data_IF_538570558491
#
_entry.id   IF_538570558491
#
_cell.length_a   1.000
_cell.length_b   1.000
_cell.length_c   1.000
_cell.angle_alpha   90.00
_cell.angle_beta   90.00
_cell.angle_gamma   90.00
#
_symmetry.space_group_name_H-M   'P 1'
#
loop_
_entity.id
_entity.type
_entity.pdbx_description
1 polymer ?
#
# COMPACT_ATOMS: atom_id res chain seq x y z
N UNK A 1 16.26 10.67 -10.92
CA UNK A 1 15.61 9.11 -11.53
C UNK A 1 14.47 8.96 -11.84
N UNK A 2 14.43 8.45 -13.01
CA UNK A 2 13.32 8.40 -13.87
C UNK A 2 12.55 6.93 -13.28
N UNK A 3 11.33 6.96 -13.23
CA UNK A 3 10.27 6.06 -12.63
C UNK A 3 8.99 5.72 -14.14
N UNK A 4 8.68 4.78 -14.36
CA UNK A 4 7.94 4.44 -15.54
C UNK A 4 6.93 3.93 -14.87
N UNK A 5 5.38 4.28 -14.98
CA UNK A 5 4.17 3.95 -14.51
C UNK A 5 4.47 4.54 -13.11
N UNK A 6 2.99 5.34 -12.98
CA UNK A 6 2.40 6.36 -12.35
C UNK A 6 1.59 5.94 -10.96
N UNK A 7 0.99 4.25 -11.24
CA UNK A 7 0.01 3.61 -10.57
C UNK A 7 1.16 3.59 -9.00
N UNK A 8 -0.03 3.01 -8.37
CA UNK A 8 0.23 3.39 -6.71
C UNK A 8 2.12 2.53 -6.81
N UNK A 9 2.44 2.01 -7.11
CA UNK A 9 3.76 1.95 -6.51
C UNK A 9 4.52 3.19 -7.40
N UNK A 10 4.55 2.81 -8.84
CA UNK A 10 5.81 4.28 -8.99
C UNK A 10 5.31 5.80 -8.16
N UNK A 11 3.75 5.91 -7.51
CA UNK A 11 4.05 7.12 -6.71
C UNK A 11 4.25 7.10 -5.57
N UNK A 12 3.99 5.88 -4.97
CA UNK A 12 5.11 5.52 -3.73
C UNK A 12 6.46 5.32 -3.57
N UNK A 13 6.81 5.00 -4.63
CA UNK A 13 8.76 4.73 -4.95
C UNK A 13 8.84 6.40 -5.32
N UNK A 14 8.60 7.18 -5.61
CA UNK A 14 8.75 8.83 -6.04
C UNK A 14 8.67 9.54 -4.82
N UNK A 15 7.43 9.24 -4.01
CA UNK A 15 7.02 9.82 -3.10
C UNK A 15 8.54 9.44 -1.89
N UNK A 16 8.36 7.96 -1.34
CA UNK A 16 9.68 8.05 -0.53
C UNK A 16 11.03 7.95 -0.69
N UNK A 17 11.46 8.33 -1.74
CA UNK A 17 12.72 8.85 -2.44
C UNK A 17 12.93 10.23 -2.17
N UNK A 18 11.49 11.01 -1.97
CA UNK A 18 11.87 12.32 -2.17
C UNK A 18 11.81 12.47 -0.61
N UNK A 19 10.94 11.95 0.37
CA UNK A 19 11.30 11.68 1.73
C UNK A 19 12.28 11.25 2.36
N UNK A 20 13.41 10.49 1.49
CA UNK A 20 14.49 9.83 1.97
C UNK A 20 15.48 11.02 1.34
N UNK A 21 15.63 12.05 0.53
CA UNK A 21 16.57 12.55 -0.50
C UNK A 21 15.39 13.79 -0.18
N UNK A 22 16.01 15.30 0.36
CA UNK A 22 15.68 16.24 0.21
C UNK A 22 16.33 16.96 -0.05
N UNK A 23 17.57 16.81 -1.10
CA UNK A 23 18.06 17.72 -2.01
C UNK A 23 17.31 18.00 -2.96
N UNK A 24 17.35 19.54 -3.61
CA UNK A 24 16.44 19.97 -4.64
C UNK A 24 17.17 19.71 -5.95
N UNK A 25 18.86 18.66 -5.93
CA UNK A 25 19.32 18.57 -7.14
C UNK A 25 19.00 17.29 -7.42
N UNK A 26 18.54 16.79 -6.31
CA UNK A 26 18.33 14.94 -6.32
C UNK A 26 16.66 15.22 -6.93
N UNK A 27 16.81 14.81 -8.51
CA UNK A 27 15.44 15.02 -9.74
C UNK A 27 14.87 13.41 -9.57
N UNK A 28 13.41 13.21 -9.52
CA UNK A 28 12.61 12.06 -9.47
C UNK A 28 11.43 12.63 -10.35
N UNK A 29 11.33 11.75 -11.54
CA UNK A 29 10.52 12.05 -12.71
C UNK A 29 9.47 10.92 -12.72
N UNK A 30 8.57 11.14 -12.80
CA UNK A 30 7.44 10.01 -13.16
C UNK A 30 6.93 9.86 -14.25
N UNK A 31 6.91 8.60 -15.26
CA UNK A 31 6.00 8.81 -16.32
C UNK A 31 5.16 7.73 -17.05
N UNK A 32 3.83 8.14 -16.99
CA UNK A 32 2.87 7.22 -17.33
C UNK A 32 2.03 7.57 -18.37
N UNK A 33 1.16 6.66 -19.02
CA UNK A 33 0.81 6.57 -19.95
C UNK A 33 -0.84 7.41 -19.61
N UNK A 34 -0.74 8.56 -19.85
CA UNK A 34 -2.58 8.82 -19.53
C UNK A 34 -3.13 8.26 -20.46
N UNK A 35 -3.24 7.99 -21.64
CA UNK A 35 -4.22 7.60 -22.10
C UNK A 35 -5.14 6.10 -21.72
N UNK A 36 -3.87 5.61 -21.46
CA UNK A 36 -4.19 3.82 -20.65
C UNK A 36 -4.54 3.92 -19.20
N UNK A 37 -3.81 5.02 -18.41
CA UNK A 37 -4.18 5.25 -16.71
C UNK A 37 -5.12 4.47 -16.10
N UNK A 38 -6.58 5.04 -16.53
CA UNK A 38 -7.99 4.15 -15.74
C UNK A 38 -7.88 2.30 -16.23
N UNK A 39 -6.73 2.50 -17.18
CA UNK A 39 -6.89 0.62 -17.16
C UNK A 39 -5.79 0.65 -16.36
N UNK A 40 -4.67 0.83 -15.66
CA UNK A 40 -3.82 0.87 -14.77
C UNK A 40 -4.54 -0.67 -13.65
N UNK A 41 -3.50 -1.34 -12.81
CA UNK A 41 -4.11 -2.48 -11.86
C UNK A 41 -4.20 -1.63 -10.46
N UNK A 42 -3.63 -0.13 -10.51
CA UNK A 42 -4.15 0.84 -9.04
C UNK A 42 -5.37 1.30 -9.79
N UNK A 43 -5.86 1.60 -10.67
CA UNK A 43 -7.41 1.69 -11.17
C UNK A 43 -8.58 0.94 -11.06
N UNK A 44 -8.22 -0.67 -11.36
CA UNK A 44 -8.97 -1.76 -11.71
C UNK A 44 -9.40 -2.39 -10.26
N UNK A 45 -8.18 -2.14 -9.08
CA UNK A 45 -8.39 -3.12 -7.94
C UNK A 45 -9.71 -2.78 -7.28
N UNK A 46 -9.99 -3.44 -6.12
CA UNK A 46 -11.06 -3.25 -4.92
C UNK A 46 -10.35 -2.33 -4.25
N UNK A 47 -8.82 -2.17 -4.00
CA UNK A 47 -8.43 -1.39 -2.90
C UNK A 47 -8.60 -1.89 -1.62
N UNK A 48 -8.26 -3.42 -1.52
CA UNK A 48 -8.09 -3.91 0.21
C UNK A 48 -6.58 -4.15 0.23
N UNK A 49 -6.42 -4.00 1.69
CA UNK A 49 -5.37 -4.07 1.95
C UNK A 49 -5.40 -5.05 3.28
N UNK A 50 -4.63 -6.36 3.29
CA UNK A 50 -5.12 -7.23 4.26
C UNK A 50 -3.71 -8.15 4.55
N UNK A 51 -3.91 -7.80 6.32
CA UNK A 51 -2.56 -8.89 6.93
C UNK A 51 -2.07 -9.80 6.90
N UNK A 52 -3.22 -10.98 5.85
CA UNK A 52 -2.86 -12.02 6.76
C UNK A 52 -2.66 -13.49 5.16
N UNK A 53 -1.37 -13.35 5.51
CA UNK A 53 -0.25 -13.86 5.19
C UNK A 53 0.52 -15.19 5.61
N UNK A 54 1.10 -15.84 4.68
CA UNK A 54 2.19 -16.99 5.43
C UNK A 54 3.72 -16.59 5.29
N UNK A 55 3.86 -15.16 5.27
CA UNK A 55 5.34 -14.43 5.34
C UNK A 55 5.57 -13.61 5.72
N UNK A 56 6.29 -13.45 6.90
CA UNK A 56 6.60 -12.62 7.89
C UNK A 56 6.97 -11.31 7.60
N UNK A 57 7.42 -10.83 6.03
CA UNK A 57 7.78 -10.10 5.58
C UNK A 57 7.06 -9.39 5.18
N UNK A 58 5.68 -10.09 4.04
CA UNK A 58 4.21 -9.09 4.03
C UNK A 58 3.54 -9.09 5.06
N UNK A 59 3.72 -9.55 6.04
CA UNK A 59 2.62 -8.87 7.20
C UNK A 59 3.56 -7.54 7.88
N UNK A 60 4.37 -7.62 7.80
CA UNK A 60 5.12 -6.04 8.49
C UNK A 60 4.94 -5.41 7.23
N UNK A 61 5.06 -5.20 5.75
CA UNK A 61 4.96 -4.81 4.74
C UNK A 61 3.76 -3.97 4.96
N UNK A 62 2.54 -4.99 5.08
CA UNK A 62 0.90 -4.56 5.02
C UNK A 62 0.97 -3.77 6.95
N UNK A 63 1.25 -4.45 7.71
CA UNK A 63 1.21 -3.46 8.88
C UNK A 63 1.37 -1.92 8.48
N UNK A 64 2.87 -1.91 7.99
CA UNK A 64 3.52 -0.26 7.48
C UNK A 64 2.29 0.37 6.78
N UNK A 65 1.92 -0.35 5.64
CA UNK A 65 1.05 0.47 4.79
C UNK A 65 -0.54 0.78 5.50
N UNK A 66 -1.17 -0.05 6.23
CA UNK A 66 -1.95 0.28 7.28
C UNK A 66 -1.68 1.48 8.05
N UNK A 67 -0.77 1.01 8.40
CA UNK A 67 -0.28 2.63 9.45
C UNK A 67 -0.34 4.26 8.79
N UNK A 68 0.67 3.60 7.84
CA UNK A 68 0.69 5.20 6.77
C UNK A 68 -0.50 5.47 6.35
N UNK A 69 -1.60 4.86 6.14
CA UNK A 69 -2.87 5.32 5.43
C UNK A 69 -3.77 5.90 6.83
N UNK A 70 -3.39 5.06 8.04
CA UNK A 70 -4.39 5.65 8.90
C UNK A 70 -3.91 7.45 9.34
N UNK A 71 -2.75 7.36 8.92
CA UNK A 71 -2.20 8.85 8.98
C UNK A 71 -1.61 9.86 8.00
N UNK A 72 -2.65 9.01 6.65
CA UNK A 72 -2.42 9.52 5.14
C UNK A 72 -2.53 11.17 4.95
N UNK A 73 -3.69 11.77 6.06
CA UNK A 73 -4.19 13.50 6.08
C UNK A 73 -2.70 13.97 6.78
N UNK A 74 -1.96 13.49 7.33
CA UNK A 74 -0.21 13.95 7.97
C UNK A 74 0.75 13.94 6.91
N UNK A 75 0.78 12.55 6.10
CA UNK A 75 1.48 11.97 5.33
C UNK A 75 1.86 12.71 3.65
N UNK A 76 0.58 12.73 3.00
CA UNK A 76 0.34 13.50 1.76
C UNK A 76 -0.55 14.68 1.77
N UNK A 77 -0.07 15.31 3.12
CA UNK A 77 -0.82 16.72 2.95
C UNK A 77 0.01 17.69 2.14
N UNK A 78 -1.07 18.61 1.08
CA UNK A 78 -0.13 19.13 0.45
C UNK A 78 -0.26 20.87 1.28
N UNK A 79 0.45 21.62 1.48
CA UNK A 79 0.58 22.92 2.26
C UNK A 79 -0.55 23.96 1.73
N UNK A 80 -1.21 24.86 2.42
CA UNK A 80 -2.44 25.50 2.59
C UNK A 80 -3.50 24.56 1.70
N UNK A 81 -3.51 23.61 1.83
CA UNK A 81 -4.66 22.73 0.95
C UNK A 81 -5.02 21.55 2.47
N UNK A 82 -6.35 21.18 2.37
CA UNK A 82 -7.35 19.85 2.96
C UNK A 82 -6.17 18.70 2.81
N UNK A 83 -6.57 18.31 4.34
CA UNK A 83 -5.56 16.69 4.53
C UNK A 83 -6.77 15.93 3.19
N UNK A 84 -5.85 15.06 2.17
CA UNK A 84 -6.51 13.98 0.93
C UNK A 84 -6.97 12.78 1.75
N UNK A 85 -8.78 13.12 1.39
CA UNK A 85 -9.54 12.14 1.79
C UNK A 85 -9.10 10.91 1.08
N UNK A 86 -8.47 9.97 1.50
CA UNK A 86 -7.78 8.64 0.77
C UNK A 86 -9.00 7.14 0.88
N UNK A 87 -10.43 7.92 1.37
CA UNK A 87 -11.71 6.95 1.76
C UNK A 87 -10.69 5.44 2.44
N UNK A 88 -10.16 5.49 3.39
CA UNK A 88 -9.19 4.59 3.88
C UNK A 88 -10.67 3.82 4.93
N UNK A 89 -10.76 3.02 5.35
CA UNK A 89 -11.21 2.09 6.22
C UNK A 89 -10.87 0.94 6.63
N UNK A 90 -10.46 1.14 7.75
CA UNK A 90 -9.67 0.36 9.02
C UNK A 90 -10.36 -1.34 9.12
N UNK A 91 -11.42 -1.84 8.40
CA UNK A 91 -11.85 -3.14 8.28
C UNK A 91 -10.85 -4.19 8.22
N UNK A 92 -11.05 -5.28 8.99
CA UNK A 92 -10.54 -6.40 8.66
C UNK A 92 -11.04 -7.28 7.68
N UNK A 93 -10.45 -8.67 6.86
CA UNK A 93 -10.68 -9.33 5.91
C UNK A 93 -11.12 -10.88 6.95
N UNK A 94 -12.39 -10.87 6.33
CA UNK A 94 -13.31 -12.24 6.75
C UNK A 94 -12.74 -13.85 5.78
N UNK A 95 -11.71 -14.33 6.10
CA UNK A 95 -11.31 -15.58 5.68
C UNK A 95 -12.36 -16.84 6.02
N UNK A 96 -12.65 -17.48 4.75
CA UNK A 96 -13.50 -18.48 4.89
C UNK A 96 -12.47 -19.90 4.54
N UNK A 97 -12.87 -20.96 5.08
CA UNK A 97 -12.34 -22.43 4.76
C UNK A 97 -13.35 -23.42 4.72
N UNK A 98 -13.50 -23.95 3.25
CA UNK A 98 -14.22 -24.75 3.20
C UNK A 98 -13.87 -26.72 3.55
N UNK A 99 -12.50 -26.48 3.99
CA UNK A 99 -11.82 -27.54 4.22
C UNK A 99 -10.91 -27.71 5.55
N UNK A 100 -10.91 -28.91 6.47
CA UNK A 100 -9.86 -29.16 7.35
C UNK A 100 -8.55 -28.44 6.82
N UNK A 101 -7.85 -28.83 5.86
CA UNK A 101 -6.34 -28.35 5.43
C UNK A 101 -6.33 -27.13 5.42
N UNK A 102 -7.45 -26.38 4.87
CA UNK A 102 -7.95 -24.77 4.80
C UNK A 102 -8.00 -24.49 6.08
N UNK A 103 -8.54 -24.36 6.81
CA UNK A 103 -8.85 -24.57 8.69
C UNK A 103 -7.35 -24.39 9.06
N UNK A 104 -6.51 -25.32 8.68
CA UNK A 104 -4.92 -25.51 9.59
C UNK A 104 -4.24 -25.02 8.43
N UNK A 105 -4.45 -24.42 7.25
CA UNK A 105 -3.38 -23.26 6.51
C UNK A 105 -4.05 -21.49 7.26
N UNK A 106 -4.98 -21.31 7.42
CA UNK A 106 -5.39 -20.12 7.94
C UNK A 106 -4.84 -20.19 9.38
N UNK A 107 -5.11 -21.19 10.35
CA UNK A 107 -4.42 -21.00 11.33
C UNK A 107 -3.07 -20.89 11.64
N UNK A 108 -2.10 -21.08 10.66
CA UNK A 108 -0.96 -21.50 10.73
C UNK A 108 -0.37 -19.65 10.04
N UNK A 109 -1.28 -19.34 8.80
CA UNK A 109 -1.09 -17.90 8.67
C UNK A 109 -1.61 -17.43 9.86
N UNK A 110 -2.65 -17.22 10.47
CA UNK A 110 -2.47 -16.18 11.67
C UNK A 110 -1.90 -15.95 12.90
N UNK A 111 -1.19 -17.74 13.05
CA UNK A 111 0.12 -17.23 14.31
C UNK A 111 0.98 -16.07 13.85
N UNK A 112 1.41 -16.56 12.15
CA UNK A 112 2.28 -15.15 11.50
C UNK A 112 2.42 -14.18 11.66
N UNK A 113 1.30 -13.70 11.85
CA UNK A 113 0.66 -12.41 12.30
C UNK A 113 0.99 -12.36 13.25
N UNK A 114 0.70 -12.94 14.65
CA UNK A 114 0.48 -12.58 15.69
C UNK A 114 2.19 -12.98 16.57
N UNK A 115 3.13 -12.87 16.12
CA UNK A 115 4.75 -13.15 16.18
C UNK A 115 5.43 -11.65 15.88
N UNK A 116 4.62 -11.01 14.34
CA UNK A 116 5.51 -10.15 14.45
C UNK A 116 4.94 -8.65 15.02
#
# INVERSE_FOLDING_TARGET
VLIIGGGLIGSSVAYWLKQAFRDEDYKVTVVENNDKFAQCASMLTCGGISQQFSVPEHVTMSAFAAEYLRHAGEHLRILDNDPPDINFLPMGFMYLARTPEEVDRLKRNWKVQTLV
#
